data_IF_132119127667
#
_entry.id   IF_132119127667
#
_cell.length_a   1.000
_cell.length_b   1.000
_cell.length_c   1.000
_cell.angle_alpha   90.00
_cell.angle_beta   90.00
_cell.angle_gamma   90.00
#
_symmetry.space_group_name_H-M   'P 1'
#
loop_
_entity.id
_entity.type
_entity.pdbx_description
1 polymer ?
#
# COMPACT_ATOMS: atom_id res chain seq x y z
N UNK A 1 12.56 8.37 30.30
CA UNK A 1 11.38 8.31 29.64
C UNK A 1 11.48 9.10 28.35
N UNK A 2 13.19 9.61 27.95
CA UNK A 2 13.41 10.46 26.36
C UNK A 2 13.31 8.95 25.51
N UNK A 3 14.43 7.89 26.24
CA UNK A 3 14.37 7.22 25.60
C UNK A 3 13.67 5.86 24.97
N UNK A 4 12.56 6.41 24.88
CA UNK A 4 11.29 5.69 24.62
C UNK A 4 10.13 6.30 23.98
N UNK A 5 10.55 7.65 23.63
CA UNK A 5 9.95 8.59 22.97
C UNK A 5 10.54 8.02 21.46
N UNK A 6 9.81 7.95 20.24
CA UNK A 6 10.15 8.33 18.76
C UNK A 6 10.76 9.63 18.45
N UNK A 7 12.04 10.22 18.26
CA UNK A 7 12.34 11.36 18.70
C UNK A 7 12.44 11.91 16.54
N UNK A 8 11.59 11.44 15.57
CA UNK A 8 10.88 11.16 14.47
C UNK A 8 9.36 11.82 14.38
N UNK A 9 9.08 11.49 15.49
CA UNK A 9 7.18 11.31 15.60
C UNK A 9 6.87 12.60 15.87
N UNK A 10 6.23 13.56 15.01
CA UNK A 10 5.66 14.49 15.90
C UNK A 10 4.36 14.61 15.98
N UNK A 11 3.79 14.22 17.52
CA UNK A 11 2.83 13.62 17.96
C UNK A 11 1.96 15.15 18.96
N UNK A 12 1.00 15.78 18.14
CA UNK A 12 0.17 16.50 19.31
C UNK A 12 -0.22 16.46 20.82
N UNK A 13 -0.53 17.22 21.29
CA UNK A 13 -0.65 16.72 22.88
C UNK A 13 -1.95 16.03 23.23
N UNK A 14 -2.91 15.65 21.93
CA UNK A 14 -4.11 15.12 21.84
C UNK A 14 -3.82 13.29 21.76
N UNK A 15 -3.13 13.74 20.55
CA UNK A 15 -2.21 12.22 20.35
C UNK A 15 -1.54 11.53 21.53
N UNK A 16 -1.04 12.16 21.84
CA UNK A 16 0.04 11.66 23.09
C UNK A 16 -1.00 11.47 24.43
N UNK A 17 -2.29 11.73 24.04
CA UNK A 17 -3.40 11.54 25.20
C UNK A 17 -3.78 9.96 24.53
N UNK A 18 -4.51 9.90 23.56
CA UNK A 18 -5.45 9.13 23.16
C UNK A 18 -4.86 8.26 23.09
N UNK A 19 -3.74 7.84 22.08
CA UNK A 19 -2.98 6.64 21.31
C UNK A 19 -2.86 5.84 22.07
N UNK A 20 -2.19 5.80 23.32
CA UNK A 20 -2.08 4.84 24.54
C UNK A 20 -2.94 3.98 25.17
N UNK A 21 -4.10 4.69 24.63
CA UNK A 21 -5.32 4.45 25.47
C UNK A 21 -6.24 3.32 24.13
N UNK A 22 -6.02 3.92 23.15
CA UNK A 22 -6.62 2.53 22.26
C UNK A 22 -5.70 1.19 22.53
N UNK A 23 -6.50 -0.14 22.18
CA UNK A 23 -6.43 -1.03 22.58
C UNK A 23 -5.82 -1.92 24.03
N UNK A 24 -5.99 -2.86 24.29
CA UNK A 24 -6.33 -3.71 25.35
C UNK A 24 -5.13 -3.04 26.59
N UNK A 25 -4.10 -2.82 26.17
CA UNK A 25 -2.52 -3.14 26.58
C UNK A 25 -2.58 -1.61 27.25
N UNK A 26 -3.46 -0.38 27.05
CA UNK A 26 -3.23 0.73 27.85
C UNK A 26 -1.64 1.39 27.43
N UNK A 27 -1.68 2.73 27.95
CA UNK A 27 -0.29 3.20 28.56
C UNK A 27 0.34 2.13 28.91
N UNK A 28 0.35 1.40 29.93
CA UNK A 28 1.40 0.82 30.89
C UNK A 28 2.02 -0.33 29.74
N UNK A 29 0.89 -1.24 29.01
CA UNK A 29 1.31 -2.65 28.38
C UNK A 29 1.94 -2.09 27.30
N UNK A 30 2.20 -0.69 26.54
CA UNK A 30 2.69 0.03 25.16
C UNK A 30 3.95 0.02 25.67
N UNK A 31 4.17 0.99 26.74
CA UNK A 31 5.31 1.04 27.78
C UNK A 31 6.28 -0.38 28.03
N UNK A 32 5.56 -1.13 28.83
CA UNK A 32 6.09 -2.20 29.22
C UNK A 32 7.17 -3.01 28.06
N UNK A 33 6.03 -3.20 27.12
CA UNK A 33 6.93 -3.86 25.89
C UNK A 33 7.82 -3.05 25.02
N UNK A 34 7.30 -1.78 24.64
CA UNK A 34 8.97 -0.86 24.04
C UNK A 34 10.17 -0.93 24.93
N UNK A 35 10.13 -0.88 26.53
CA UNK A 35 10.98 -0.55 27.14
C UNK A 35 11.49 -1.93 27.23
N UNK A 36 11.12 -3.50 27.41
CA UNK A 36 11.45 -4.58 27.43
C UNK A 36 12.23 -4.32 25.88
N UNK A 37 11.48 -4.20 24.78
CA UNK A 37 12.00 -4.19 23.45
C UNK A 37 13.21 -3.80 23.11
N UNK A 38 13.54 -2.74 23.63
CA UNK A 38 14.32 -1.56 23.45
C UNK A 38 15.65 -1.66 22.49
N UNK A 39 16.39 -2.85 22.75
CA UNK A 39 17.62 -3.60 22.42
C UNK A 39 17.50 -4.05 21.08
N UNK A 40 16.09 -4.21 20.83
CA UNK A 40 16.32 -4.67 19.74
C UNK A 40 15.37 -3.76 18.51
N UNK A 41 15.42 -2.78 19.04
CA UNK A 41 14.84 -1.51 17.86
C UNK A 41 15.04 -1.47 16.63
N UNK A 42 16.46 -1.50 16.38
CA UNK A 42 17.43 -1.29 15.19
C UNK A 42 16.90 -2.56 14.68
N UNK A 43 17.01 -3.62 14.98
CA UNK A 43 16.57 -5.06 13.90
C UNK A 43 15.48 -4.99 13.19
N UNK A 44 14.56 -4.65 14.34
CA UNK A 44 13.45 -4.43 14.07
C UNK A 44 13.07 -3.15 12.73
N UNK A 45 13.30 -2.55 12.87
CA UNK A 45 13.38 -1.23 11.87
C UNK A 45 14.12 -1.71 10.42
N UNK A 46 15.51 -2.55 10.56
CA UNK A 46 16.10 -2.91 9.36
C UNK A 46 15.02 -4.10 9.07
N UNK A 47 14.27 -4.49 9.56
CA UNK A 47 12.98 -5.67 9.08
C UNK A 47 12.45 -5.22 8.36
N UNK A 48 11.28 -3.96 9.08
CA UNK A 48 10.29 -3.49 8.58
C UNK A 48 10.69 -2.69 7.56
N UNK A 49 12.00 -2.13 7.16
CA UNK A 49 13.07 -1.57 5.69
C UNK A 49 13.21 -2.23 4.80
N UNK A 50 13.55 -4.03 5.14
CA UNK A 50 13.59 -4.49 4.00
C UNK A 50 12.18 -4.95 3.65
N UNK A 51 11.23 -5.16 4.35
CA UNK A 51 10.05 -5.38 3.71
C UNK A 51 9.24 -4.38 3.33
N UNK A 52 9.36 -2.89 3.23
CA UNK A 52 8.64 -1.99 2.36
C UNK A 52 9.82 -1.88 0.96
N UNK A 53 11.18 -1.60 1.12
CA UNK A 53 12.42 -2.08 -0.03
C UNK A 53 11.82 -2.84 -1.28
N UNK A 54 11.61 -3.93 -0.88
CA UNK A 54 11.04 -5.27 -1.42
C UNK A 54 10.07 -4.78 -2.12
N UNK A 55 8.85 -4.54 -1.66
CA UNK A 55 7.34 -4.02 -2.17
C UNK A 55 7.43 -3.11 -2.75
N UNK A 56 8.32 -1.73 -2.32
CA UNK A 56 8.89 -0.41 -3.61
C UNK A 56 9.40 -1.41 -5.01
N UNK A 57 10.83 -1.90 -4.35
CA UNK A 57 11.41 -3.14 -6.03
C UNK A 57 9.90 -3.87 -6.73
N UNK A 58 9.32 -4.66 -6.32
CA UNK A 58 8.04 -5.18 -6.92
C UNK A 58 7.23 -4.28 -7.85
N UNK A 59 6.91 -3.06 -6.86
CA UNK A 59 6.23 -2.37 -7.85
C UNK A 59 6.97 -1.80 -9.16
N UNK A 60 8.17 -1.14 -8.69
CA UNK A 60 9.18 -0.74 -9.71
C UNK A 60 9.13 -1.94 -10.94
N UNK A 61 9.69 -3.09 -10.91
CA UNK A 61 9.71 -3.97 -11.52
C UNK A 61 8.15 -4.37 -12.42
N UNK A 62 6.91 -4.58 -12.08
CA UNK A 62 5.92 -4.61 -12.38
C UNK A 62 5.68 -3.27 -13.28
N UNK A 63 6.24 -2.04 -12.71
CA UNK A 63 5.68 -0.76 -14.21
C UNK A 63 6.62 -0.53 -15.22
N UNK A 64 8.02 -1.05 -14.69
CA UNK A 64 9.09 -1.64 -15.93
C UNK A 64 8.51 -2.46 -17.17
N UNK A 65 8.33 -3.80 -16.42
CA UNK A 65 7.07 -4.43 -17.05
C UNK A 65 6.19 -4.11 -18.82
N UNK A 66 5.24 -3.67 -17.45
CA UNK A 66 4.23 -2.74 -18.53
C UNK A 66 4.87 -1.65 -19.28
N UNK A 67 5.53 -0.99 -19.21
CA UNK A 67 6.42 -0.12 -20.27
C UNK A 67 6.97 -0.93 -21.34
N UNK A 68 7.64 -2.23 -21.08
CA UNK A 68 8.64 -3.17 -21.83
C UNK A 68 7.15 -3.52 -22.94
N UNK A 69 6.06 -4.26 -22.78
CA UNK A 69 5.03 -4.48 -23.05
C UNK A 69 4.19 -3.53 -24.01
N UNK A 70 4.57 -1.82 -23.71
CA UNK A 70 3.58 -0.92 -24.33
C UNK A 70 4.47 -0.69 -25.02
N UNK A 71 5.98 -0.38 -24.74
CA UNK A 71 6.87 -0.33 -26.12
C UNK A 71 7.14 -1.30 -27.63
N UNK A 72 6.56 -2.43 -27.31
CA UNK A 72 6.63 -3.26 -28.49
C UNK A 72 5.61 -3.00 -28.97
N UNK A 73 4.51 -3.02 -28.26
CA UNK A 73 2.67 -2.90 -28.73
C UNK A 73 3.18 -1.49 -30.06
N UNK A 74 3.59 -0.64 -29.32
CA UNK A 74 4.10 1.12 -29.87
C UNK A 74 4.51 1.10 -31.51
N UNK A 75 5.94 0.21 -31.45
CA UNK A 75 6.10 -0.41 -32.36
C UNK A 75 6.17 -0.76 -33.15
N UNK A 76 5.13 -1.91 -32.94
CA UNK A 76 4.26 -2.69 -33.85
C UNK A 76 3.20 -2.16 -34.67
N UNK A 77 2.76 -1.25 -33.95
CA UNK A 77 1.86 -0.33 -34.84
C UNK A 77 2.09 0.94 -35.33
N UNK A 78 3.22 1.45 -34.78
CA UNK A 78 4.21 2.46 -35.96
C UNK A 78 3.86 2.23 -37.37
N UNK A 79 4.40 0.98 -37.84
CA UNK A 79 4.65 0.37 -39.23
C UNK A 79 3.32 0.67 -40.12
N UNK A 80 2.11 0.92 -39.18
CA UNK A 80 1.21 0.42 -40.28
C UNK A 80 -0.48 1.54 -39.73
N UNK A 81 0.35 2.64 -38.47
CA UNK A 81 -0.63 3.56 -38.05
C UNK A 81 -1.22 4.34 -39.63
N UNK A 82 -2.65 4.57 -39.20
CA UNK A 82 -4.09 4.27 -38.28
C UNK A 82 -4.34 3.52 -38.30
N UNK A 83 -3.75 2.12 -39.24
CA UNK A 83 -4.74 1.17 -39.74
C UNK A 83 -3.92 -0.17 -38.24
N UNK A 84 -4.85 -0.49 -37.66
CA UNK A 84 -4.99 -1.10 -35.85
C UNK A 84 -5.75 -2.62 -36.31
N UNK A 85 -4.88 -3.53 -36.62
CA UNK A 85 -5.86 -5.21 -36.24
C UNK A 85 -6.44 -4.99 -34.68
N UNK A 86 -7.61 -4.83 -34.81
CA UNK A 86 -8.47 -5.23 -33.29
C UNK A 86 -7.92 -6.79 -33.02
N UNK A 87 -7.93 -8.07 -33.61
CA UNK A 87 -7.57 -9.09 -33.40
C UNK A 87 -6.51 -9.40 -32.54
N UNK A 88 -5.55 -8.90 -33.29
CA UNK A 88 -4.25 -8.31 -32.34
C UNK A 88 -3.85 -7.57 -31.35
N UNK A 89 -4.63 -6.70 -31.33
CA UNK A 89 -4.62 -5.91 -29.84
C UNK A 89 -5.64 -6.85 -28.87
N UNK A 90 -6.38 -7.04 -29.07
CA UNK A 90 -7.21 -8.30 -28.04
C UNK A 90 -6.31 -9.65 -27.36
N UNK A 91 -5.83 -10.14 -28.76
CA UNK A 91 -4.28 -10.92 -28.28
C UNK A 91 -3.29 -10.41 -26.73
N UNK A 92 -2.79 -9.16 -27.47
CA UNK A 92 -1.69 -8.59 -26.39
C UNK A 92 -2.70 -8.26 -25.03
N UNK A 93 -4.15 -7.78 -24.93
CA UNK A 93 -4.37 -7.66 -24.31
C UNK A 93 -4.73 -8.81 -23.06
N UNK A 94 -4.95 -9.82 -23.78
CA UNK A 94 -5.14 -11.38 -23.10
C UNK A 94 -3.88 -11.97 -22.34
N UNK A 95 -2.70 -11.47 -23.10
CA UNK A 95 -1.61 -11.48 -22.51
C UNK A 95 -0.89 -11.03 -21.38
N UNK A 96 -1.32 -9.18 -21.16
CA UNK A 96 -1.26 -8.39 -20.50
C UNK A 96 -2.53 -8.19 -19.46
N UNK A 97 -2.84 -9.48 -18.49
CA UNK A 97 -3.80 -9.69 -17.60
C UNK A 97 -4.03 -8.74 -16.45
N UNK A 98 -2.62 -7.91 -16.44
CA UNK A 98 -2.80 -6.88 -15.13
C UNK A 98 -4.07 -5.42 -15.73
N UNK A 99 -3.52 -5.16 -17.54
CA UNK A 99 -4.74 -4.52 -17.73
C UNK A 99 -6.20 -4.97 -18.12
N UNK A 100 -7.05 -4.02 -17.97
CA UNK A 100 -8.44 -3.95 -18.58
C UNK A 100 -8.96 -3.71 -19.42
N UNK A 101 -7.75 -3.07 -20.22
CA UNK A 101 -8.27 -2.15 -21.88
C UNK A 101 -6.84 -2.11 -22.34
N UNK A 102 -6.76 -1.78 -23.65
CA UNK A 102 -5.75 -1.49 -24.60
C UNK A 102 -6.40 -0.93 -25.85
N UNK A 103 -5.95 0.61 -25.92
CA UNK A 103 -6.42 1.29 -27.02
C UNK A 103 -5.30 2.38 -27.68
N UNK A 104 -5.64 2.99 -28.92
CA UNK A 104 -5.22 3.52 -29.40
C UNK A 104 -5.70 5.05 -29.51
N UNK A 105 -4.73 6.36 -29.14
CA UNK A 105 -5.32 7.62 -29.20
C UNK A 105 -4.38 7.83 -30.81
N UNK A 106 -5.05 9.24 -31.43
CA UNK A 106 -4.60 9.93 -32.10
C UNK A 106 -3.76 11.28 -31.31
N UNK A 107 -3.21 12.40 -32.35
CA UNK A 107 -2.43 13.30 -31.56
C UNK A 107 -3.32 13.97 -31.00
N UNK A 108 -5.05 13.75 -30.89
CA UNK A 108 -5.50 14.83 -30.38
C UNK A 108 -6.71 14.17 -29.44
N UNK A 109 -6.22 13.10 -29.30
CA UNK A 109 -6.73 11.66 -27.97
C UNK A 109 -7.84 11.63 -27.76
N UNK A 110 -8.18 11.73 -29.40
CA UNK A 110 -9.17 10.29 -29.69
C UNK A 110 -8.81 9.44 -29.90
N UNK A 111 -10.01 8.34 -29.58
CA UNK A 111 -10.22 7.00 -29.77
C UNK A 111 -10.10 6.10 -30.90
N UNK A 112 -8.96 5.52 -31.97
CA UNK A 112 -9.07 5.11 -33.12
C UNK A 112 -9.11 3.73 -32.94
N UNK A 113 -8.90 3.20 -32.01
CA UNK A 113 -8.87 1.67 -31.70
C UNK A 113 -8.92 0.89 -30.66
N UNK A 114 -9.99 0.22 -29.87
CA UNK A 114 -9.41 -0.39 -28.52
C UNK A 114 -10.70 -1.88 -28.47
N UNK A 115 -10.19 -2.53 -27.33
CA UNK A 115 -10.18 -3.67 -27.08
C UNK A 115 -11.63 -3.48 -26.33
N UNK A 116 -12.20 -2.77 -26.20
CA UNK A 116 -13.39 -1.65 -25.62
C UNK A 116 -14.25 -0.85 -26.57
N UNK A 117 -14.99 -2.12 -27.09
CA UNK A 117 -15.60 -1.44 -28.24
C UNK A 117 -16.86 0.46 -28.79
N UNK A 118 -17.09 0.20 -27.14
CA UNK A 118 -17.83 1.36 -26.80
C UNK A 118 -16.60 2.65 -26.41
N UNK A 119 -15.63 2.21 -26.65
CA UNK A 119 -14.76 3.49 -26.09
C UNK A 119 -13.80 4.38 -27.50
N UNK A 120 -14.21 3.48 -28.60
CA UNK A 120 -13.71 3.82 -30.02
C UNK A 120 -14.56 5.37 -30.78
N UNK A 121 -13.99 6.22 -31.41
CA UNK A 121 -14.80 7.68 -31.72
C UNK A 121 -14.72 8.28 -30.24
N UNK A 122 -14.56 8.39 -28.50
CA UNK A 122 -13.98 9.32 -27.87
C UNK A 122 -13.26 10.07 -27.82
N UNK A 123 -13.32 10.98 -26.91
CA UNK A 123 -12.37 12.29 -26.67
C UNK A 123 -12.45 12.17 -25.37
N UNK A 124 -12.37 11.37 -24.58
CA UNK A 124 -12.56 11.73 -22.87
C UNK A 124 -11.70 11.74 -22.17
N UNK A 125 -10.43 11.57 -22.35
CA UNK A 125 -9.32 11.31 -21.99
C UNK A 125 -8.61 12.83 -20.97
N UNK A 126 -8.22 12.91 -19.99
CA UNK A 126 -7.48 14.06 -19.09
C UNK A 126 -6.67 15.12 -20.55
N UNK A 127 -6.98 15.84 -21.14
CA UNK A 127 -5.85 16.93 -22.16
C UNK A 127 -4.76 17.15 -21.56
N UNK A 128 -4.35 16.98 -20.70
CA UNK A 128 -2.99 17.51 -19.81
C UNK A 128 -2.33 15.80 -19.92
N UNK A 129 -2.84 15.24 -19.79
CA UNK A 129 -2.54 13.63 -19.96
C UNK A 129 -1.72 13.17 -21.49
N UNK A 130 -3.02 13.50 -22.17
CA UNK A 130 -2.52 13.00 -24.19
C UNK A 130 -1.78 14.01 -24.21
N UNK A 131 -1.67 15.51 -24.01
CA UNK A 131 -0.38 16.40 -24.52
C UNK A 131 0.84 15.78 -24.13
N UNK A 132 1.25 15.44 -22.98
CA UNK A 132 2.28 14.79 -21.90
C UNK A 132 2.69 13.26 -22.86
N UNK A 133 1.60 12.55 -22.70
CA UNK A 133 1.63 10.93 -22.91
C UNK A 133 1.67 10.85 -24.66
N UNK A 134 1.37 11.57 -25.60
CA UNK A 134 1.68 11.46 -26.80
C UNK A 134 3.17 12.07 -27.83
N UNK A 135 3.69 12.26 -26.31
CA UNK A 135 5.61 12.97 -26.62
C UNK A 135 6.42 12.22 -25.90
N UNK A 136 6.03 11.77 -24.85
CA UNK A 136 6.77 10.49 -24.05
C UNK A 136 6.12 9.81 -23.22
N UNK A 137 6.67 8.49 -22.98
CA UNK A 137 6.40 7.21 -22.44
C UNK A 137 5.72 8.45 -20.53
N UNK A 138 4.44 8.09 -20.38
CA UNK A 138 3.84 9.07 -19.24
C UNK A 138 2.86 7.95 -18.51
N UNK A 139 2.60 7.79 -16.99
CA UNK A 139 1.42 7.39 -16.46
C UNK A 139 0.65 7.95 -16.06
N UNK A 140 -0.44 8.36 -16.11
CA UNK A 140 -1.36 9.26 -15.51
C UNK A 140 -1.89 8.47 -14.48
N UNK A 141 -2.53 9.12 -12.92
CA UNK A 141 -2.46 8.43 -12.10
C UNK A 141 -2.09 7.97 -10.79
N UNK A 142 -2.70 7.62 -10.09
CA UNK A 142 -3.94 7.49 -9.28
C UNK A 142 -5.06 8.34 -9.87
N UNK A 143 -6.16 8.27 -10.64
CA UNK A 143 -7.22 9.30 -10.41
C UNK A 143 -8.79 8.33 -10.97
N UNK A 144 -9.94 9.13 -10.75
CA UNK A 144 -11.14 8.48 -10.56
C UNK A 144 -11.80 8.79 -12.28
N UNK A 145 -12.08 7.39 -12.87
CA UNK A 145 -12.33 7.32 -13.82
C UNK A 145 -13.30 6.39 -13.91
N UNK A 146 -14.66 6.66 -14.39
CA UNK A 146 -15.60 5.37 -14.12
C UNK A 146 -15.78 4.49 -15.23
N UNK A 147 -15.14 4.66 -16.46
CA UNK A 147 -14.65 3.97 -17.35
C UNK A 147 -14.10 2.74 -16.90
N UNK A 148 -13.17 2.46 -15.76
CA UNK A 148 -12.93 1.72 -15.21
C UNK A 148 -13.70 0.53 -14.59
N UNK A 149 -14.20 0.83 -13.94
CA UNK A 149 -15.59 0.28 -13.43
C UNK A 149 -16.52 -0.48 -14.36
N UNK A 150 -17.09 0.02 -15.52
CA UNK A 150 -17.79 -0.54 -16.75
C UNK A 150 -16.91 -1.25 -16.81
N UNK A 151 -15.82 -1.28 -17.83
CA UNK A 151 -14.98 -2.02 -18.44
C UNK A 151 -14.86 -3.43 -17.42
N UNK A 152 -14.48 -3.17 -16.40
CA UNK A 152 -14.41 -4.35 -15.13
C UNK A 152 -13.06 -5.14 -14.94
N UNK A 153 -12.73 -6.01 -15.29
CA UNK A 153 -11.87 -7.42 -15.30
C UNK A 153 -10.44 -6.69 -15.51
N UNK A 154 -9.57 -6.98 -14.74
CA UNK A 154 -8.17 -7.25 -14.88
C UNK A 154 -7.63 -8.32 -13.94
N UNK A 155 -6.54 -8.46 -13.54
CA UNK A 155 -6.10 -9.72 -13.01
C UNK A 155 -6.51 -9.64 -11.45
N UNK A 156 -6.75 -8.29 -10.98
CA UNK A 156 -7.24 -7.94 -9.76
C UNK A 156 -8.96 -8.39 -9.71
N UNK A 157 -9.36 -8.85 -8.58
CA UNK A 157 -10.83 -9.33 -8.70
C UNK A 157 -11.34 -7.99 -7.83
N UNK A 158 -10.90 -7.16 -7.83
CA UNK A 158 -11.79 -5.77 -6.55
C UNK A 158 -11.10 -5.09 -7.84
N UNK A 159 -11.93 -3.88 -8.48
CA UNK A 159 -11.25 -2.70 -9.13
C UNK A 159 -12.77 -1.83 -8.49
N UNK A 160 -12.44 -0.66 -8.17
CA UNK A 160 -13.40 0.59 -8.47
C UNK A 160 -13.20 1.69 -9.63
N UNK A 161 -13.08 2.57 -9.54
CA UNK A 161 -12.66 4.22 -10.68
C UNK A 161 -11.25 3.92 -10.45
N UNK A 162 -10.55 3.94 -9.44
CA UNK A 162 -9.35 4.30 -9.22
C UNK A 162 -8.39 3.60 -10.14
N UNK A 163 -7.99 4.52 -11.25
CA UNK A 163 -7.36 3.90 -12.27
C UNK A 163 -5.72 4.92 -12.34
N UNK A 164 -5.16 3.53 -13.04
CA UNK A 164 -3.55 3.85 -13.96
C UNK A 164 -3.82 3.84 -15.17
N UNK A 165 -3.39 4.73 -15.83
CA UNK A 165 -3.50 5.15 -17.23
C UNK A 165 -1.83 5.20 -17.92
N UNK A 166 -1.74 4.31 -18.47
CA UNK A 166 -0.27 4.30 -19.18
C UNK A 166 -0.37 4.96 -20.77
N UNK A 167 0.33 5.52 -21.05
CA UNK A 167 1.03 6.21 -22.56
C UNK A 167 1.78 5.76 -23.01
N UNK A 168 2.12 5.58 -23.69
CA UNK A 168 3.26 5.15 -24.78
C UNK A 168 3.07 5.64 -26.23
N UNK A 169 4.01 6.29 -26.18
CA UNK A 169 4.06 7.31 -27.55
C UNK A 169 4.12 6.38 -28.67
N UNK A 170 3.35 6.55 -30.02
CA UNK A 170 3.62 5.84 -31.15
C UNK A 170 4.88 6.89 -31.97
N UNK A 171 5.58 6.02 -32.48
CA UNK A 171 6.83 7.40 -33.07
C UNK A 171 7.69 6.31 -34.10
N UNK A 172 7.28 6.91 -35.49
CA UNK A 172 8.06 6.26 -36.80
C UNK A 172 9.04 7.30 -37.25
N UNK A 173 10.40 7.30 -37.73
CA UNK A 173 11.39 8.17 -37.98
C UNK A 173 11.14 9.75 -37.29
N UNK A 174 10.93 9.33 -36.38
CA UNK A 174 11.18 11.16 -35.66
C UNK A 174 9.73 11.71 -35.48
N UNK A 175 8.52 11.31 -36.36
CA UNK A 175 7.36 11.79 -36.03
C UNK A 175 6.40 10.77 -34.90
N UNK A 176 6.01 11.84 -34.77
CA UNK A 176 4.69 11.01 -33.43
C UNK A 176 3.44 11.40 -33.93
N UNK A 177 2.66 10.16 -33.88
CA UNK A 177 1.15 9.81 -34.64
C UNK A 177 0.09 9.70 -33.52
N UNK A 178 0.52 9.38 -32.04
CA UNK A 178 -0.17 9.36 -31.34
C UNK A 178 -0.07 8.44 -30.19
N UNK A 179 -0.51 7.51 -29.45
CA UNK A 179 -0.38 6.84 -28.36
C UNK A 179 -0.91 5.62 -28.20
N UNK A 180 0.02 4.43 -27.67
CA UNK A 180 -0.89 3.36 -27.00
C UNK A 180 -1.02 3.72 -25.48
N UNK A 181 -2.55 3.10 -25.42
CA UNK A 181 -2.61 3.38 -23.72
C UNK A 181 -3.20 2.14 -23.04
N UNK A 182 -3.08 2.12 -22.18
CA UNK A 182 -3.20 0.59 -21.33
C UNK A 182 -3.71 1.39 -19.89
N UNK A 183 -5.11 0.52 -19.60
CA UNK A 183 -5.61 0.58 -18.56
C UNK A 183 -5.42 -0.14 -17.83
N UNK A 184 -4.73 0.10 -16.04
CA UNK A 184 -4.91 -0.82 -14.98
C UNK A 184 -5.71 -0.01 -14.17
N UNK A 185 -6.56 -0.88 -13.40
CA UNK A 185 -7.28 -0.86 -12.36
C UNK A 185 -6.31 -0.87 -11.25
N UNK A 186 -6.05 0.56 -10.12
CA UNK A 186 -5.46 0.92 -9.19
C UNK A 186 -5.00 -0.69 -8.45
N UNK A 187 -6.38 -1.39 -8.17
CA UNK A 187 -5.84 -2.14 -7.12
C UNK A 187 -5.13 -3.68 -7.30
N UNK A 188 -4.78 -3.43 -8.43
CA UNK A 188 -3.42 -4.12 -9.33
C UNK A 188 -2.22 -4.27 -8.01
N UNK A 189 -2.02 -2.90 -8.03
CA UNK A 189 -1.23 -2.53 -6.60
C UNK A 189 -1.42 -3.07 -5.39
N UNK A 190 -2.35 -3.41 -5.01
CA UNK A 190 -2.92 -3.78 -4.07
C UNK A 190 -2.85 -5.13 -3.69
N UNK A 191 -3.04 -5.94 -4.79
CA UNK A 191 -2.60 -7.32 -4.97
C UNK A 191 -0.99 -7.94 -5.12
N UNK A 192 -0.43 -6.79 -5.91
CA UNK A 192 0.83 -7.51 -6.28
C UNK A 192 1.86 -7.17 -5.05
N UNK A 193 1.60 -6.13 -3.54
CA UNK A 193 1.81 -5.88 -2.38
C UNK A 193 1.68 -7.07 -1.36
N UNK A 194 0.33 -7.56 -1.28
CA UNK A 194 0.05 -8.25 -0.66
C UNK A 194 0.71 -9.61 -1.01
N UNK A 195 0.44 -9.96 -2.44
CA UNK A 195 0.77 -11.48 -2.95
C UNK A 195 2.31 -12.33 -2.85
N UNK A 196 2.60 -11.06 -3.79
CA UNK A 196 4.11 -11.45 -4.24
C UNK A 196 4.98 -11.90 -3.35
N UNK A 197 5.15 -10.94 -2.39
CA UNK A 197 6.56 -10.71 -1.27
C UNK A 197 6.31 -11.52 -0.04
N UNK A 198 5.20 -12.53 0.14
CA UNK A 198 5.28 -12.69 1.75
C UNK A 198 4.62 -12.33 2.47
N UNK A 199 4.83 -12.79 3.93
CA UNK A 199 4.68 -12.21 5.29
C UNK A 199 5.38 -12.20 6.06
N UNK A 200 6.50 -12.19 6.34
CA UNK A 200 7.11 -12.11 7.69
C UNK A 200 6.06 -11.84 8.94
N UNK A 201 5.10 -11.74 9.18
CA UNK A 201 4.29 -11.08 10.41
C UNK A 201 2.81 -11.59 9.70
N UNK A 202 2.51 -13.17 10.09
CA UNK A 202 1.33 -14.11 9.20
C UNK A 202 0.45 -13.76 9.58
N UNK A 203 0.16 -13.30 11.18
CA UNK A 203 -0.70 -13.11 11.96
C UNK A 203 -1.43 -11.71 11.55
N UNK A 204 -0.49 -10.85 11.41
CA UNK A 204 -0.85 -8.85 11.80
C UNK A 204 -0.43 -8.78 10.47
N UNK A 205 0.80 -8.79 9.93
CA UNK A 205 1.53 -8.04 9.24
C UNK A 205 0.80 -8.00 7.58
N UNK A 206 0.82 -6.37 7.37
CA UNK A 206 -0.01 -5.43 6.60
C UNK A 206 0.60 -4.72 5.70
N UNK A 207 0.40 -4.50 4.88
CA UNK A 207 1.02 -3.53 3.69
C UNK A 207 -0.24 -2.51 2.87
N UNK A 208 0.37 -1.11 2.99
CA UNK A 208 -0.49 0.07 2.62
C UNK A 208 -0.33 0.33 1.81
N UNK A 209 -0.96 0.72 0.45
CA UNK A 209 -0.74 2.06 -0.74
C UNK A 209 -1.36 2.88 -0.01
N UNK A 210 -0.85 4.37 -0.16
CA UNK A 210 -1.83 5.53 0.20
C UNK A 210 -0.75 6.84 -1.13
N UNK A 211 -1.81 7.76 -1.13
CA UNK A 211 -1.73 9.03 -1.56
C UNK A 211 -0.74 10.15 -0.92
N UNK A 212 0.26 10.12 -1.27
CA UNK A 212 1.19 11.55 -0.73
C UNK A 212 0.83 12.89 -1.38
N UNK A 213 0.97 12.52 -2.83
CA UNK A 213 0.78 13.63 -3.74
C UNK A 213 0.45 13.36 -5.01
N UNK A 214 -1.05 14.18 -5.52
CA UNK A 214 -1.72 13.80 -6.40
C UNK A 214 -1.39 15.08 -7.22
N UNK A 215 -0.99 15.26 -8.17
CA UNK A 215 -0.50 15.82 -9.52
C UNK A 215 -1.75 16.41 -10.59
N UNK A 216 -2.86 15.26 -10.38
CA UNK A 216 -3.79 15.72 -11.41
C UNK A 216 -5.33 15.02 -11.20
N UNK A 217 -5.13 14.55 -9.95
CA UNK A 217 -6.85 14.78 -9.32
C UNK A 217 -6.95 14.89 -7.98
N UNK A 218 -7.30 16.14 -7.57
CA UNK A 218 -7.82 17.02 -6.45
C UNK A 218 -8.68 15.77 -5.27
N UNK A 219 -9.06 15.40 -6.23
CA UNK A 219 -10.64 14.63 -4.81
C UNK A 219 -9.57 13.26 -4.58
N UNK A 220 -8.66 13.18 -4.95
CA UNK A 220 -7.74 12.28 -3.93
C UNK A 220 -6.72 12.71 -3.61
N UNK A 221 -7.08 13.34 -2.09
CA UNK A 221 -6.69 13.27 -0.85
C UNK A 221 -4.90 12.70 -0.63
N UNK A 222 -4.42 13.85 0.25
CA UNK A 222 -3.16 12.92 1.12
C UNK A 222 -3.19 12.39 1.76
N UNK A 223 -2.90 10.95 1.89
CA UNK A 223 -3.78 9.34 2.90
C UNK A 223 -4.96 8.98 3.07
N UNK A 224 -5.57 9.19 1.08
CA UNK A 224 -6.35 8.34 0.89
C UNK A 224 -5.91 6.40 0.27
N UNK A 225 -6.56 5.98 1.27
CA UNK A 225 -6.03 4.38 0.81
C UNK A 225 -6.14 4.10 -0.78
N UNK A 226 -5.15 3.42 -0.97
CA UNK A 226 -5.05 3.29 -2.58
C UNK A 226 -4.58 1.99 -2.71
N UNK A 227 -4.72 0.62 -1.56
CA UNK A 227 -5.21 -0.69 -1.67
C UNK A 227 -5.98 -0.84 -0.33
N UNK A 228 -6.13 -2.27 -0.58
CA UNK A 228 -6.88 -3.09 0.57
C UNK A 228 -5.79 -3.49 1.40
N UNK A 229 -6.67 -3.94 2.67
CA UNK A 229 -5.36 -4.63 3.62
C UNK A 229 -5.85 -5.97 3.36
N UNK A 230 -4.77 -6.89 3.60
CA UNK A 230 -5.00 -8.36 3.46
C UNK A 230 -6.13 -9.18 4.39
N UNK A 231 -6.87 -8.12 5.51
CA UNK A 231 -8.01 -8.36 6.28
C UNK A 231 -9.21 -8.04 5.75
N UNK A 232 -9.02 -7.53 4.96
CA UNK A 232 -10.06 -7.07 4.28
C UNK A 232 -11.03 -8.06 2.57
N UNK A 233 -9.46 -8.51 2.45
CA UNK A 233 -9.45 -9.86 1.10
C UNK A 233 -9.69 -11.36 1.51
N UNK A 234 -10.86 -11.79 1.19
CA UNK A 234 -10.88 -13.10 1.31
C UNK A 234 -10.01 -14.51 0.71
N UNK A 235 -9.03 -13.57 0.25
CA UNK A 235 -8.00 -14.39 -0.50
C UNK A 235 -6.60 -14.69 0.83
N UNK A 236 -7.01 -13.25 1.49
CA UNK A 236 -5.29 -13.63 2.51
C UNK A 236 -6.06 -13.76 4.14
N UNK A 237 -7.52 -13.27 4.01
CA UNK A 237 -7.73 -13.49 5.37
C UNK A 237 -8.51 -14.55 6.06
N UNK A 238 -8.02 -16.22 5.09
CA UNK A 238 -8.54 -17.42 5.43
C UNK A 238 -10.40 -17.31 5.88
N UNK A 239 -10.29 -16.37 5.60
CA UNK A 239 -12.11 -15.99 5.41
C UNK A 239 -12.60 -15.28 6.82
N UNK A 240 -12.00 -14.45 7.16
CA UNK A 240 -12.39 -13.83 8.52
C UNK A 240 -11.86 -12.16 7.15
N UNK A 241 -13.63 -12.48 6.65
CA UNK A 241 -13.69 -10.62 6.22
C UNK A 241 -14.25 -10.30 6.85
N UNK A 242 -13.69 -8.79 6.54
CA UNK A 242 -14.99 -7.55 7.13
C UNK A 242 -16.08 -7.38 7.00
N UNK A 243 -17.13 -8.47 6.17
CA UNK A 243 -18.19 -8.67 5.69
C UNK A 243 -19.15 -8.71 7.03
N UNK A 244 -18.44 -9.95 8.32
CA UNK A 244 -18.85 -10.27 9.98
C UNK A 244 -17.90 -8.87 10.59
N UNK A 245 -17.04 -8.30 10.04
CA UNK A 245 -16.37 -7.23 11.11
C UNK A 245 -15.30 -7.92 11.83
N UNK A 246 -14.23 -7.48 11.74
CA UNK A 246 -13.29 -7.61 12.95
C UNK A 246 -13.68 -7.71 14.57
N UNK A 247 -13.49 -8.50 15.25
CA UNK A 247 -14.02 -8.64 16.17
C UNK A 247 -13.26 -7.56 17.13
N UNK A 248 -13.04 -6.91 17.67
CA UNK A 248 -12.09 -6.26 18.58
C UNK A 248 -12.74 -6.16 20.24
N UNK A 249 -11.87 -6.30 21.38
CA UNK A 249 -11.51 -5.90 22.70
C UNK A 249 -12.92 -4.79 22.75
N UNK A 250 -13.14 -3.59 21.81
CA UNK A 250 -13.52 -2.19 21.79
C UNK A 250 -15.01 -2.87 21.44
N UNK A 251 -15.00 -3.20 20.22
CA UNK A 251 -16.26 -3.64 19.34
C UNK A 251 -15.87 -3.63 18.53
N UNK A 252 -16.95 -4.54 17.49
CA UNK A 252 -16.92 -4.91 15.99
C UNK A 252 -16.35 -3.93 14.92
N UNK A 253 -15.03 -3.65 14.28
CA UNK A 253 -14.86 -2.71 13.57
C UNK A 253 -15.32 -3.56 11.94
N UNK A 254 -16.84 -2.81 11.48
CA UNK A 254 -16.50 -3.49 9.87
C UNK A 254 -16.69 -1.97 8.91
N UNK A 255 -16.25 -2.28 7.29
CA UNK A 255 -15.90 -1.80 6.32
C UNK A 255 -16.97 -2.31 6.20
N UNK A 256 -18.34 -1.18 5.59
CA UNK A 256 -19.11 -1.91 4.71
C UNK A 256 -19.07 -1.47 2.93
N UNK A 257 -18.22 -0.66 3.05
CA UNK A 257 -17.66 -0.68 1.27
C UNK A 257 -16.20 -0.12 1.82
N UNK A 258 -15.28 -1.32 0.72
CA UNK A 258 -13.58 -1.04 0.93
C UNK A 258 -13.46 -0.63 -0.53
N UNK A 259 -13.78 0.44 -0.93
CA UNK A 259 -13.34 1.08 -2.34
C UNK A 259 -12.26 1.89 -1.83
N UNK A 260 -11.28 2.17 -2.45
CA UNK A 260 -10.13 2.73 -2.74
C UNK A 260 -10.43 4.48 -2.31
N UNK A 261 -11.44 4.99 -2.58
CA UNK A 261 -11.75 6.49 -2.41
C UNK A 261 -12.44 6.46 -0.96
N UNK A 262 -13.13 5.01 -0.33
CA UNK A 262 -14.05 6.02 0.78
C UNK A 262 -13.14 5.79 2.31
N UNK A 263 -11.77 5.39 2.02
CA UNK A 263 -10.76 5.03 3.02
C UNK A 263 -9.85 6.91 3.02
N UNK A 264 -10.04 7.08 3.92
CA UNK A 264 -8.85 7.92 4.35
C UNK A 264 -8.32 7.51 5.10
N UNK A 265 -6.75 7.15 5.95
CA UNK A 265 -6.27 6.73 7.03
C UNK A 265 -6.27 8.02 7.70
N UNK A 266 -7.03 8.26 8.74
CA UNK A 266 -7.48 9.25 9.93
C UNK A 266 -7.72 8.30 11.19
N UNK A 267 -7.04 8.93 12.13
CA UNK A 267 -7.13 8.58 13.64
C UNK A 267 -8.91 9.38 13.57
N UNK A 268 -9.34 7.94 14.30
CA UNK A 268 -11.12 8.54 14.81
C UNK A 268 -11.16 9.54 15.97
N UNK A 269 -9.93 9.26 16.84
CA UNK A 269 -9.92 10.41 17.97
C UNK A 269 -9.89 11.96 17.64
N UNK A 270 -8.94 12.04 16.55
CA UNK A 270 -8.44 13.40 16.17
C UNK A 270 -9.00 13.89 14.89
N UNK A 271 -10.06 12.80 14.34
CA UNK A 271 -10.21 13.19 12.57
C UNK A 271 -8.70 14.11 11.54
N UNK A 272 -7.47 14.27 12.21
CA UNK A 272 -6.86 14.37 11.13
C UNK A 272 -5.99 12.88 10.65
N UNK A 273 -5.16 13.15 9.75
CA UNK A 273 -3.90 12.07 9.29
C UNK A 273 -4.08 11.13 10.41
N UNK A 274 -3.82 9.65 10.64
CA UNK A 274 -3.41 8.49 10.83
C UNK A 274 -1.72 8.89 11.35
N UNK A 275 -1.05 9.15 12.35
CA UNK A 275 -0.03 9.60 12.63
C UNK A 275 0.97 8.88 11.74
N UNK A 276 0.66 7.47 11.44
CA UNK A 276 2.09 6.84 10.29
C UNK A 276 1.81 7.82 8.99
N UNK A 277 0.73 7.87 8.94
CA UNK A 277 0.53 8.00 7.69
C UNK A 277 1.35 10.08 7.10
N UNK A 278 0.96 10.35 8.31
CA UNK A 278 1.45 11.69 8.49
C UNK A 278 2.82 12.24 8.48
N UNK A 279 3.35 11.33 9.11
CA UNK A 279 4.72 11.24 9.44
C UNK A 279 5.84 11.16 8.02
N UNK A 280 4.99 9.87 7.41
CA UNK A 280 5.56 8.83 6.10
C UNK A 280 5.28 10.36 5.13
N UNK A 281 4.69 11.25 5.30
CA UNK A 281 4.04 12.22 4.09
C UNK A 281 5.15 13.14 4.51
N UNK A 282 5.30 13.62 5.85
CA UNK A 282 6.42 14.85 5.87
C UNK A 282 7.94 14.42 6.03
N UNK A 283 7.93 12.99 6.32
CA UNK A 283 9.65 12.68 6.52
C UNK A 283 10.22 11.34 5.44
N UNK A 284 9.05 10.88 4.41
CA UNK A 284 9.27 10.27 3.33
C UNK A 284 9.62 8.94 4.17
N UNK A 285 9.54 8.79 5.16
CA UNK A 285 9.78 6.99 6.41
C UNK A 285 9.31 7.10 8.02
N UNK A 286 9.01 6.55 8.55
CA UNK A 286 8.66 6.29 10.09
C UNK A 286 8.80 4.87 10.34
N UNK A 287 9.01 4.96 11.47
CA UNK A 287 9.03 3.88 12.43
C UNK A 287 8.46 4.26 13.79
N UNK A 288 7.70 3.42 14.07
CA UNK A 288 6.90 3.37 15.04
C UNK A 288 6.89 2.30 16.35
N UNK A 289 7.88 2.14 17.10
CA UNK A 289 8.83 1.04 17.88
C UNK A 289 8.72 1.73 19.16
N UNK A 290 8.72 3.27 19.36
CA UNK A 290 8.76 3.64 20.31
C UNK A 290 7.64 4.27 21.27
N UNK A 291 7.37 4.15 22.26
CA UNK A 291 6.22 4.55 23.02
C UNK A 291 6.30 6.39 22.59
N UNK A 292 4.82 7.03 22.42
CA UNK A 292 3.57 6.17 22.90
C UNK A 292 2.82 5.15 21.63
N UNK A 293 3.98 5.43 20.80
CA UNK A 293 3.02 4.10 19.27
C UNK A 293 2.50 4.86 18.95
N UNK A 294 1.42 3.70 17.81
CA UNK A 294 0.55 4.32 17.40
C UNK A 294 -0.81 3.33 17.66
N UNK A 295 -2.15 3.02 17.14
CA UNK A 295 -2.80 2.01 16.95
C UNK A 295 -3.53 2.35 15.22
N UNK A 296 -3.72 0.92 14.76
CA UNK A 296 -4.12 1.06 13.62
C UNK A 296 -5.93 1.34 13.30
N UNK A 297 -6.55 1.24 12.41
CA UNK A 297 -7.99 0.80 12.44
C UNK A 297 -8.81 0.06 13.03
N UNK A 298 -8.10 -1.24 13.71
CA UNK A 298 -8.62 -1.94 14.50
C UNK A 298 -8.40 -1.59 16.16
N UNK A 299 -8.10 -0.96 16.39
CA UNK A 299 -7.62 -0.24 17.54
C UNK A 299 -6.81 -1.07 18.47
N UNK A 300 -5.73 -1.99 17.57
CA UNK A 300 -4.43 -3.12 18.10
C UNK A 300 -3.51 -1.90 17.80
N UNK A 301 -2.26 -1.88 18.88
CA UNK A 301 -0.92 -1.26 19.02
C UNK A 301 -0.19 -1.71 17.60
N UNK A 302 0.58 -1.36 16.46
CA UNK A 302 1.20 -1.25 15.59
C UNK A 302 2.67 -0.85 15.99
N UNK A 303 3.10 -1.71 15.00
CA UNK A 303 4.28 -0.75 14.64
C UNK A 303 4.90 -0.98 13.04
N UNK A 304 5.57 -0.61 12.36
CA UNK A 304 5.95 -0.25 10.67
C UNK A 304 6.75 0.55 10.58
N UNK A 305 6.90 0.33 9.41
CA UNK A 305 7.74 1.51 8.32
C UNK A 305 6.73 2.11 7.30
N UNK A 306 6.80 3.76 7.23
CA UNK A 306 6.23 4.13 6.33
C UNK A 306 7.22 4.51 5.17
N UNK A 307 7.61 4.55 4.33
CA UNK A 307 7.93 4.81 3.06
C UNK A 307 7.34 5.84 1.56
N UNK A 308 7.88 6.26 1.14
CA UNK A 308 7.32 7.36 0.30
C UNK A 308 7.91 6.94 -1.24
N UNK A 309 7.41 6.74 -2.48
CA UNK A 309 7.97 6.48 -3.33
C UNK A 309 6.94 7.11 -4.38
N UNK A 310 7.72 7.23 -5.74
CA UNK A 310 7.37 7.35 -7.37
C UNK A 310 7.39 6.30 -8.49
N UNK A 311 6.29 6.06 -8.84
CA UNK A 311 6.39 5.02 -10.07
C UNK A 311 6.97 5.84 -11.02
N UNK A 312 7.95 5.07 -12.26
CA UNK A 312 8.58 5.44 -13.22
C UNK A 312 7.54 5.91 -14.40
N UNK A 313 7.67 7.24 -14.59
CA UNK A 313 6.65 8.04 -15.65
C UNK A 313 5.77 8.74 -15.27
N UNK A 314 5.55 8.39 -13.86
CA UNK A 314 4.15 8.73 -13.24
C UNK A 314 4.88 10.46 -12.32
N UNK A 315 4.66 11.49 -12.38
CA UNK A 315 4.82 12.93 -11.02
C UNK A 315 4.37 12.58 -10.14
N UNK A 316 3.48 11.95 -9.39
CA UNK A 316 2.59 11.30 -8.53
C UNK A 316 3.98 10.98 -7.47
N UNK A 317 3.50 11.38 -5.85
CA UNK A 317 3.82 10.84 -4.82
C UNK A 317 3.10 9.59 -3.96
N UNK A 318 3.60 7.97 -3.90
CA UNK A 318 2.93 7.56 -3.24
C UNK A 318 3.78 7.19 -1.94
N UNK A 319 2.82 6.90 -0.71
CA UNK A 319 3.16 6.31 0.33
C UNK A 319 2.87 4.60 0.54
N UNK A 320 3.82 4.07 1.32
CA UNK A 320 3.43 2.73 1.46
C UNK A 320 4.21 2.40 2.86
N UNK A 321 2.99 2.32 3.73
CA UNK A 321 3.07 1.26 4.97
C UNK A 321 3.22 0.23 5.38
N UNK A 322 4.31 -0.06 5.63
CA UNK A 322 4.31 -2.21 6.13
C UNK A 322 4.20 -2.01 7.82
N UNK A 323 3.20 -2.74 8.31
CA UNK A 323 2.83 -3.01 9.66
C UNK A 323 2.86 -4.39 10.37
N UNK A 324 3.21 -4.31 11.80
CA UNK A 324 2.40 -5.67 12.27
C UNK A 324 1.84 -5.20 13.38
N UNK A 325 1.28 -6.31 14.11
CA UNK A 325 0.60 -5.70 15.85
C UNK A 325 1.97 -6.42 16.55
N UNK A 326 2.28 -5.20 17.47
CA UNK A 326 3.42 -4.93 18.35
C UNK A 326 3.56 -6.75 19.29
N UNK A 327 2.33 -7.14 19.83
CA UNK A 327 2.53 -8.24 20.42
C UNK A 327 2.65 -9.15 19.40
N UNK A 328 2.74 -9.49 18.19
CA UNK A 328 3.12 -10.62 17.02
C UNK A 328 4.73 -10.55 17.16
N UNK A 329 5.41 -9.46 16.70
CA UNK A 329 6.74 -8.94 16.70
C UNK A 329 7.60 -9.14 17.67
N UNK A 330 6.82 -8.76 18.95
CA UNK A 330 7.35 -8.95 20.14
C UNK A 330 7.45 -10.31 20.52
N UNK A 331 6.52 -11.08 20.28
CA UNK A 331 5.78 -12.45 20.55
C UNK A 331 7.15 -13.48 21.41
N UNK A 332 7.96 -14.23 20.20
CA UNK A 332 8.92 -14.42 20.48
C UNK A 332 10.23 -14.00 21.81
N UNK A 333 9.96 -13.00 21.79
CA UNK A 333 11.40 -12.57 22.74
C UNK A 333 10.60 -12.29 24.25
N UNK A 334 9.17 -12.13 24.26
CA UNK A 334 8.12 -11.89 25.63
C UNK A 334 8.35 -13.58 26.28
N UNK A 335 7.71 -14.43 24.89
CA UNK A 335 7.67 -15.77 26.04
C UNK A 335 9.32 -16.39 26.47
N UNK A 336 10.62 -16.03 25.63
CA UNK A 336 11.59 -15.92 26.04
C UNK A 336 12.34 -15.59 27.72
N UNK A 337 11.69 -14.32 27.30
CA UNK A 337 12.08 -13.44 28.74
C UNK A 337 11.05 -13.54 30.00
N UNK A 338 9.71 -14.07 29.30
CA UNK A 338 9.09 -14.92 30.65
C UNK A 338 9.74 -16.18 31.33
N UNK A 339 10.13 -17.50 30.23
CA UNK A 339 10.32 -18.56 30.71
C UNK A 339 12.04 -18.02 31.35
N UNK A 340 13.17 -17.18 31.21
CA UNK A 340 14.41 -16.92 31.87
C UNK A 340 13.91 -16.26 32.74
N UNK A 341 12.92 -15.73 33.56
CA UNK A 341 12.50 -15.24 34.69
C UNK A 341 12.21 -15.90 35.18
N UNK A 342 11.42 -16.88 34.75
CA UNK A 342 10.70 -18.18 35.65
C UNK A 342 11.54 -19.11 36.18
N UNK A 343 13.01 -19.38 35.08
CA UNK A 343 13.78 -20.53 35.80
C UNK A 343 15.07 -19.46 36.21
N UNK A 344 15.25 -17.92 36.15
CA UNK A 344 15.97 -17.13 37.72
C UNK A 344 14.95 -17.61 39.07
N UNK A 345 13.79 -17.08 39.11
CA UNK A 345 12.95 -17.27 39.95
C UNK A 345 13.35 -18.93 40.69
N UNK A 346 13.11 -20.12 40.17
CA UNK A 346 12.99 -21.27 40.80
C UNK A 346 14.20 -21.59 41.11
N UNK A 347 15.17 -21.51 40.55
CA UNK A 347 16.88 -21.14 40.89
C UNK A 347 17.26 -20.86 41.62
N UNK A 348 16.88 -19.78 42.08
CA UNK A 348 16.84 -18.87 43.43
C UNK A 348 16.15 -19.15 44.80
N UNK A 349 15.07 -19.64 44.26
CA UNK A 349 14.53 -20.46 45.35
C UNK A 349 14.74 -21.47 45.77
N UNK A 350 15.36 -22.39 44.73
CA UNK A 350 16.20 -23.84 45.17
C UNK A 350 17.31 -23.35 45.79
N UNK A 351 18.02 -22.45 45.66
CA UNK A 351 19.47 -21.87 46.24
C UNK A 351 18.91 -21.41 47.99
N UNK A 352 17.73 -20.97 47.59
CA UNK A 352 17.83 -20.52 49.43
C UNK A 352 16.91 -22.01 50.18
N UNK A 353 16.30 -22.38 49.40
CA UNK A 353 15.85 -23.70 50.27
C UNK A 353 17.22 -24.23 50.98
N UNK A 354 17.90 -24.58 49.50
CA UNK A 354 19.43 -25.41 49.98
C UNK A 354 19.83 -24.62 51.03
N UNK A 355 20.75 -23.80 51.06
CA UNK A 355 20.83 -23.16 52.36
C UNK A 355 20.41 -22.97 53.85
N UNK A 356 18.92 -22.85 54.08
CA UNK A 356 18.28 -22.77 54.62
C UNK A 356 18.69 -24.71 55.28
N UNK A 357 18.41 -25.20 54.69
CA UNK A 357 18.97 -26.89 55.05
C UNK A 357 19.97 -26.59 55.62
N UNK A 358 21.00 -26.36 55.34
CA UNK A 358 22.29 -26.17 56.01
C UNK A 358 22.43 -25.71 56.70
N UNK A 359 21.65 -24.89 57.16
CA UNK A 359 22.27 -23.90 58.74
C UNK A 359 20.92 -25.02 59.49
#
# INVERSE_FOLDING_TARGET
>A
MSALKSSSMNLSLKEKKWLPWFGQTGKLAMYKSCFLNRHIYSSVEQTFEGIAATRVKILNKWVDSQWEQLEFIASHISTSFPSVDHSWLNERLASAPDFSELFIINMHGEVISSTFNEHVGLNNLATNAVVQGVKEPFLHGPYIDPMTLKIGRSSSKFHDEVTLMFYQPIEHNGIFYGAVCARAPNDVLGDLIQREAGHIYPESGDNYIFMVDSNFDNRIQQGTALSRSRFEDNTFSHGENLKSGINTKWGTVKVNRHTELELRFTDPATGQLHPGVRETINNGKNLFITYPGYSDYRHIPVIGKGVTFQLQGSPDRWGMMCEGDLEEVYRRRSINLGLMKGFLLASTAIMAINTGLNY
#
